data_IF_092668531241
#
_entry.id   IF_092668531241
#
_cell.length_a   1.000
_cell.length_b   1.000
_cell.length_c   1.000
_cell.angle_alpha   90.00
_cell.angle_beta   90.00
_cell.angle_gamma   90.00
#
_symmetry.space_group_name_H-M   'P 1'
#
loop_
_entity.id
_entity.type
_entity.pdbx_description
1 polymer ?
#
# COMPACT_ATOMS: atom_id res chain seq x y z
N UNK A 1 -9.31 -27.41 7.93
CA UNK A 1 -9.11 -27.07 6.64
C UNK A 1 -8.33 -25.97 6.47
N UNK A 2 -7.12 -26.08 7.38
CA UNK A 2 -5.82 -24.78 6.93
C UNK A 2 -5.19 -26.08 5.84
N UNK A 3 -4.87 -25.28 4.29
CA UNK A 3 -3.78 -25.61 3.60
C UNK A 3 -4.40 -26.57 1.77
N UNK A 4 -5.54 -26.16 1.94
CA UNK A 4 -6.42 -26.06 0.44
C UNK A 4 -5.50 -24.69 0.16
N UNK A 5 -5.13 -24.58 -1.11
CA UNK A 5 -4.81 -23.72 -2.06
C UNK A 5 -5.60 -23.33 -2.40
N UNK A 6 -5.36 -21.78 -3.30
CA UNK A 6 -6.81 -21.24 -4.01
C UNK A 6 -6.51 -21.85 -5.59
N UNK A 7 -5.65 -22.20 -5.81
CA UNK A 7 -5.61 -23.10 -6.95
C UNK A 7 -6.62 -24.56 -6.94
N UNK A 8 -5.91 -25.05 -6.19
CA UNK A 8 -6.54 -26.22 -5.86
C UNK A 8 -8.82 -25.85 -5.91
N UNK A 9 -8.97 -25.02 -5.09
CA UNK A 9 -10.53 -24.16 -4.84
C UNK A 9 -11.12 -23.94 -6.05
N UNK A 10 -9.71 -23.22 -7.08
CA UNK A 10 -10.09 -22.84 -8.45
C UNK A 10 -10.70 -24.02 -9.00
N UNK A 11 -10.03 -25.06 -9.46
CA UNK A 11 -10.34 -26.57 -9.58
C UNK A 11 -11.18 -26.91 -9.24
N UNK A 12 -11.05 -27.43 -8.48
CA UNK A 12 -12.25 -27.93 -7.57
C UNK A 12 -14.08 -27.03 -8.32
N UNK A 13 -14.17 -25.91 -7.74
CA UNK A 13 -15.05 -25.10 -8.49
C UNK A 13 -15.63 -25.33 -10.04
N UNK A 14 -14.32 -25.80 -10.50
CA UNK A 14 -14.77 -25.90 -12.16
C UNK A 14 -15.58 -27.21 -12.28
N UNK A 15 -14.86 -28.01 -11.48
CA UNK A 15 -15.96 -29.75 -11.55
C UNK A 15 -17.03 -29.89 -11.35
N UNK A 16 -17.79 -28.90 -10.71
CA UNK A 16 -19.69 -29.17 -11.15
C UNK A 16 -19.94 -27.64 -10.30
N UNK A 17 -21.15 -27.63 -10.76
CA UNK A 17 -22.32 -26.63 -9.79
C UNK A 17 -22.08 -27.10 -7.77
N UNK A 18 -22.15 -28.02 -7.66
CA UNK A 18 -22.04 -28.49 -6.15
C UNK A 18 -21.13 -28.20 -5.59
N UNK A 19 -19.80 -28.14 -6.14
CA UNK A 19 -18.59 -28.02 -5.81
C UNK A 19 -18.10 -26.81 -5.95
N UNK A 20 -18.80 -25.69 -6.65
CA UNK A 20 -18.69 -24.22 -7.37
C UNK A 20 -19.36 -23.50 -5.74
N UNK A 21 -20.30 -24.24 -5.71
CA UNK A 21 -21.40 -23.77 -4.24
C UNK A 21 -20.72 -24.24 -2.76
N UNK A 22 -20.16 -25.41 -2.43
CA UNK A 22 -19.18 -25.39 -1.79
C UNK A 22 -18.37 -24.68 -1.73
N UNK A 23 -17.52 -24.59 -2.86
CA UNK A 23 -15.97 -23.33 -2.89
C UNK A 23 -16.39 -22.24 -2.65
N UNK A 24 -17.45 -21.74 -2.65
CA UNK A 24 -18.15 -20.41 -2.54
C UNK A 24 -18.85 -20.23 -1.08
N UNK A 25 -18.90 -21.28 -0.47
CA UNK A 25 -19.50 -21.60 1.11
C UNK A 25 -18.78 -21.79 1.92
N UNK A 26 -17.92 -22.27 1.78
CA UNK A 26 -16.13 -22.14 2.34
C UNK A 26 -15.47 -20.44 2.30
N UNK A 27 -15.78 -19.84 0.64
CA UNK A 27 -14.83 -18.76 1.08
C UNK A 27 -15.73 -17.95 2.06
N UNK A 28 -16.60 -17.66 1.27
CA UNK A 28 -17.86 -17.38 2.67
C UNK A 28 -17.60 -16.97 3.85
N UNK A 29 -17.25 -18.23 4.08
CA UNK A 29 -16.72 -17.91 5.62
C UNK A 29 -15.62 -17.82 6.44
N UNK A 30 -14.36 -18.35 5.71
CA UNK A 30 -13.28 -17.69 5.98
C UNK A 30 -12.78 -15.96 5.26
N UNK A 31 -13.51 -15.45 4.28
CA UNK A 31 -13.27 -14.12 3.87
C UNK A 31 -14.02 -13.25 4.75
N UNK A 32 -15.30 -13.71 5.71
CA UNK A 32 -16.08 -12.91 6.78
C UNK A 32 -14.74 -11.79 7.63
N UNK A 33 -14.74 -10.58 7.37
CA UNK A 33 -14.01 -9.72 7.60
C UNK A 33 -14.65 -9.37 9.29
N UNK A 34 -15.76 -9.61 9.31
CA UNK A 34 -16.38 -9.19 10.42
C UNK A 34 -16.11 -10.39 11.98
N UNK A 35 -16.12 -11.06 11.07
CA UNK A 35 -15.58 -12.37 12.18
C UNK A 35 -14.35 -12.33 12.24
N UNK A 36 -13.44 -11.89 11.60
CA UNK A 36 -12.25 -11.99 11.53
C UNK A 36 -11.41 -10.52 12.97
N UNK A 37 -12.14 -9.49 12.64
CA UNK A 37 -12.13 -8.33 14.05
C UNK A 37 -13.12 -8.74 15.47
N UNK A 38 -12.94 -9.98 15.33
CA UNK A 38 -13.81 -10.41 16.48
C UNK A 38 -13.14 -9.86 18.15
N UNK A 39 -11.68 -10.38 17.60
CA UNK A 39 -10.79 -9.78 18.71
C UNK A 39 -10.75 -7.99 19.14
N UNK A 40 -11.39 -7.42 18.32
CA UNK A 40 -11.22 -5.65 18.32
C UNK A 40 -12.57 -5.25 18.63
N UNK A 41 -13.70 -5.69 18.07
CA UNK A 41 -14.78 -5.60 18.20
C UNK A 41 -16.09 -6.69 18.05
N UNK A 42 -17.33 -6.20 18.52
CA UNK A 42 -18.60 -7.41 18.28
C UNK A 42 -18.23 -7.01 16.47
N UNK A 43 -19.40 -8.13 16.50
CA UNK A 43 -19.74 -8.43 14.62
C UNK A 43 -20.01 -6.98 14.21
N UNK A 44 -21.17 -6.10 14.64
CA UNK A 44 -22.25 -5.24 15.08
C UNK A 44 -21.31 -3.83 14.64
N UNK A 45 -20.45 -4.16 15.81
CA UNK A 45 -19.44 -2.67 15.63
C UNK A 45 -18.83 -2.87 14.89
N UNK A 46 -17.98 -3.56 14.13
CA UNK A 46 -17.36 -4.07 12.58
C UNK A 46 -18.15 -3.99 11.74
N UNK A 47 -19.67 -4.05 11.93
CA UNK A 47 -19.83 -3.51 10.35
C UNK A 47 -20.08 -2.16 10.09
N UNK A 48 -20.26 -1.60 11.52
CA UNK A 48 -20.16 -0.05 11.68
C UNK A 48 -18.89 0.85 11.14
N UNK A 49 -17.87 0.07 11.88
CA UNK A 49 -16.48 0.27 11.16
C UNK A 49 -16.88 0.18 9.73
N UNK A 50 -16.77 -0.74 8.83
CA UNK A 50 -17.11 -1.09 7.50
C UNK A 50 -17.87 0.24 6.82
N UNK A 51 -18.84 0.79 7.66
CA UNK A 51 -19.51 1.79 7.32
C UNK A 51 -18.90 3.35 7.48
N UNK A 52 -17.87 3.24 8.73
CA UNK A 52 -17.10 4.54 8.37
C UNK A 52 -16.07 4.46 7.13
N UNK A 53 -15.27 3.17 7.26
CA UNK A 53 -13.97 3.03 6.42
C UNK A 53 -14.60 3.39 4.93
N UNK A 54 -15.98 3.04 4.66
CA UNK A 54 -16.34 3.38 3.22
C UNK A 54 -16.40 4.92 2.87
N UNK A 55 -17.16 5.55 3.92
CA UNK A 55 -17.22 7.08 4.53
C UNK A 55 -16.24 7.91 3.50
N UNK A 56 -14.90 7.39 4.77
CA UNK A 56 -13.80 8.17 4.79
C UNK A 56 -12.61 7.58 4.00
N UNK A 57 -12.71 6.53 2.85
CA UNK A 57 -12.24 5.96 2.18
C UNK A 57 -10.88 5.11 3.30
N UNK A 58 -11.07 4.79 4.97
CA UNK A 58 -10.04 4.07 5.17
C UNK A 58 -10.09 2.53 4.76
N UNK A 59 -8.80 2.40 5.08
CA UNK A 59 -7.96 1.11 4.52
C UNK A 59 -7.61 0.30 5.97
N UNK A 60 -7.71 -0.99 6.18
CA UNK A 60 -6.95 -1.89 7.02
C UNK A 60 -6.15 -2.50 6.25
N UNK A 61 -4.59 -2.27 6.73
CA UNK A 61 -3.57 -2.98 6.39
C UNK A 61 -2.78 -3.72 7.01
N UNK A 62 -1.26 -4.26 6.99
CA UNK A 62 -0.65 -4.40 8.04
C UNK A 62 -0.46 -5.72 8.46
N UNK A 63 0.25 -5.86 9.53
CA UNK A 63 -0.15 -7.70 9.34
C UNK A 63 -1.35 -7.94 9.08
N UNK A 64 -2.46 -7.59 9.61
CA UNK A 64 -3.69 -8.02 9.93
C UNK A 64 -4.22 -8.65 8.63
N UNK A 65 -4.51 -7.37 7.48
CA UNK A 65 -4.26 -7.60 6.29
C UNK A 65 -3.82 -9.21 5.32
N UNK A 66 -2.47 -8.95 5.85
CA UNK A 66 -1.17 -10.36 5.29
C UNK A 66 -2.16 -11.58 6.01
N UNK A 67 -2.82 -11.76 7.29
CA UNK A 67 -2.91 -13.03 7.83
C UNK A 67 -4.66 -12.90 7.25
N UNK A 68 -5.29 -12.19 7.23
CA UNK A 68 -7.08 -12.53 6.89
C UNK A 68 -6.54 -12.75 5.00
N UNK A 69 -5.53 -12.02 4.22
CA UNK A 69 -6.12 -12.56 2.91
C UNK A 69 -5.23 -14.05 2.81
N UNK A 70 -3.62 -14.16 3.54
CA UNK A 70 -3.58 -15.21 3.26
C UNK A 70 -3.81 -16.82 4.23
N UNK A 71 -4.61 -16.41 5.32
CA UNK A 71 -5.58 -17.77 6.01
C UNK A 71 -4.39 -17.95 7.08
N UNK A 72 -3.19 -17.42 7.96
CA UNK A 72 -2.07 -17.64 8.73
C UNK A 72 -3.08 -17.76 10.01
N UNK A 73 -2.15 -18.00 10.97
CA UNK A 73 -2.52 -18.74 12.46
C UNK A 73 -1.49 -17.57 13.32
N UNK A 74 -0.61 -17.07 12.89
CA UNK A 74 0.10 -16.10 13.55
C UNK A 74 -0.74 -15.08 14.28
N UNK A 75 0.03 -15.00 15.49
CA UNK A 75 -0.86 -13.80 16.48
C UNK A 75 -0.74 -12.35 15.77
N UNK A 76 -1.33 -11.87 15.80
CA UNK A 76 -1.67 -10.03 15.97
C UNK A 76 -1.61 -9.36 17.16
N UNK A 77 -0.72 -8.42 17.03
CA UNK A 77 -0.72 -7.02 18.15
C UNK A 77 -1.84 -6.46 17.83
N UNK A 78 -1.32 -5.52 17.08
CA UNK A 78 -2.52 -4.42 16.32
C UNK A 78 -3.40 -5.02 15.29
N UNK A 79 -4.29 -3.94 15.11
CA UNK A 79 -4.86 -3.89 13.58
C UNK A 79 -4.70 -2.18 13.67
N UNK A 80 -4.41 -2.20 12.37
CA UNK A 80 -3.96 -0.58 11.77
C UNK A 80 -4.69 -0.16 10.61
N UNK A 81 -5.51 0.92 10.65
CA UNK A 81 -6.63 1.70 9.76
C UNK A 81 -5.87 2.42 9.38
N UNK A 82 -5.71 3.09 8.03
CA UNK A 82 -5.39 4.21 7.42
C UNK A 82 -6.31 4.81 6.85
N UNK A 83 -6.08 6.18 7.08
CA UNK A 83 -7.15 7.24 6.46
C UNK A 83 -5.91 8.71 6.13
N UNK A 84 -6.58 9.53 5.10
CA UNK A 84 -6.10 10.04 4.64
C UNK A 84 -6.66 11.51 5.77
N UNK A 85 -5.98 12.22 6.02
CA UNK A 85 -5.93 13.56 6.76
C UNK A 85 -6.87 13.29 7.76
N UNK A 86 -7.85 14.59 7.71
CA UNK A 86 -8.70 14.25 9.05
C UNK A 86 -9.77 13.20 8.64
N UNK A 87 -9.63 12.35 7.37
CA UNK A 87 -10.87 11.67 7.25
C UNK A 87 -10.45 10.27 8.31
N UNK A 88 -9.47 10.44 9.66
CA UNK A 88 -9.69 9.88 10.35
C UNK A 88 -10.56 10.32 11.74
N UNK A 89 -10.91 11.50 11.64
CA UNK A 89 -11.76 11.78 12.89
C UNK A 89 -12.87 11.33 12.94
N UNK A 90 -13.52 10.73 12.02
CA UNK A 90 -15.13 10.03 12.54
C UNK A 90 -14.60 8.18 12.46
N UNK A 91 -13.73 8.00 12.47
CA UNK A 91 -13.04 6.48 12.47
C UNK A 91 -12.88 7.10 14.24
N UNK A 92 -11.69 7.64 14.67
CA UNK A 92 -11.57 8.01 15.82
C UNK A 92 -12.94 8.21 16.78
N UNK A 93 -13.74 8.80 16.55
CA UNK A 93 -15.06 9.03 16.90
C UNK A 93 -15.76 7.67 17.49
N UNK A 94 -15.50 6.82 16.45
CA UNK A 94 -16.10 5.82 16.61
C UNK A 94 -15.37 4.88 17.59
N UNK A 95 -14.04 4.45 17.46
CA UNK A 95 -13.64 3.66 18.38
C UNK A 95 -13.56 4.39 20.03
N UNK A 96 -13.79 5.52 19.97
CA UNK A 96 -13.88 6.30 21.33
C UNK A 96 -15.48 5.42 22.06
N UNK A 97 -16.87 5.85 21.16
CA UNK A 97 -18.31 5.55 20.87
C UNK A 97 -18.18 4.01 21.72
N UNK A 98 -17.40 2.88 21.04
CA UNK A 98 -17.28 1.90 21.11
C UNK A 98 -16.37 1.11 22.60
N UNK A 99 -15.70 2.04 23.19
CA UNK A 99 -15.03 2.13 24.45
C UNK A 99 -13.76 1.80 24.53
N UNK A 100 -13.30 2.14 23.35
CA UNK A 100 -11.51 2.27 22.90
C UNK A 100 -11.16 3.91 23.52
N UNK A 101 -9.77 4.38 24.08
CA UNK A 101 -9.33 5.15 24.94
C UNK A 101 -8.03 5.46 24.16
N UNK A 102 -8.22 6.80 23.57
CA UNK A 102 -7.14 7.45 22.95
C UNK A 102 -5.86 7.75 23.97
N UNK A 103 -4.72 6.78 23.76
CA UNK A 103 -3.51 6.78 24.12
C UNK A 103 -2.61 7.36 23.46
N UNK A 104 -1.83 8.61 23.60
CA UNK A 104 -1.10 10.17 23.00
C UNK A 104 0.08 9.25 23.48
N UNK A 105 0.73 9.41 22.36
CA UNK A 105 2.66 9.20 22.73
C UNK A 105 3.23 10.81 23.32
N UNK A 106 4.52 10.33 23.98
CA UNK A 106 4.88 11.52 24.99
C UNK A 106 4.69 13.02 23.66
N UNK A 107 4.85 13.24 23.18
CA UNK A 107 4.95 14.36 22.27
C UNK A 107 3.56 14.61 21.59
N UNK A 108 2.42 13.96 21.74
CA UNK A 108 1.20 14.29 20.98
C UNK A 108 0.26 15.32 22.07
N UNK A 109 -0.54 15.68 21.54
CA UNK A 109 -2.01 16.20 22.19
C UNK A 109 -2.50 15.31 23.13
N UNK A 110 -2.79 15.39 24.34
CA UNK A 110 -3.84 14.73 24.99
C UNK A 110 -5.08 14.04 24.63
N UNK A 111 -5.48 15.32 23.63
CA UNK A 111 -6.89 14.91 23.25
C UNK A 111 -6.40 14.47 21.70
N UNK A 112 -7.62 13.18 21.57
CA UNK A 112 -7.29 12.88 19.97
C UNK A 112 -8.13 14.07 18.78
N UNK A 113 -8.75 14.82 19.25
CA UNK A 113 -9.07 16.05 17.89
C UNK A 113 -7.97 16.88 17.96
N UNK A 114 -7.62 17.12 19.18
CA UNK A 114 -6.55 18.14 19.14
C UNK A 114 -4.96 17.43 18.52
N UNK A 115 -5.13 16.31 18.67
CA UNK A 115 -3.57 15.62 17.90
C UNK A 115 -3.73 15.74 16.49
N UNK A 116 -5.10 15.42 16.07
CA UNK A 116 -5.14 15.55 14.98
C UNK A 116 -4.76 17.13 14.15
N UNK A 117 -5.48 17.74 14.78
CA UNK A 117 -5.85 19.13 14.36
C UNK A 117 -4.20 19.56 14.02
N UNK A 118 -3.40 19.23 15.59
CA UNK A 118 -1.69 19.60 15.31
C UNK A 118 -1.05 18.93 14.07
N UNK A 119 -1.18 17.43 14.05
CA UNK A 119 -0.83 16.66 12.61
C UNK A 119 -0.92 17.15 11.69
N UNK A 120 -2.33 17.78 11.50
CA UNK A 120 -2.82 18.77 10.46
C UNK A 120 -2.47 19.75 9.45
N UNK A 121 -1.95 20.41 10.62
CA UNK A 121 -0.89 21.51 10.56
C UNK A 121 0.14 21.86 9.88
N UNK A 122 0.34 22.12 8.84
CA UNK A 122 1.76 22.54 7.70
C UNK A 122 2.42 23.62 8.53
N UNK A 123 1.76 24.18 9.12
CA UNK A 123 2.69 25.00 9.84
C UNK A 123 3.67 25.31 10.87
N UNK A 124 3.28 23.96 11.71
CA UNK A 124 4.22 23.46 12.71
C UNK A 124 5.11 22.66 12.38
N UNK A 125 6.14 23.16 11.68
CA UNK A 125 7.26 22.24 12.02
C UNK A 125 7.48 21.99 13.18
N UNK A 126 7.79 20.68 13.65
CA UNK A 126 8.41 20.00 15.02
C UNK A 126 9.68 20.58 16.06
N UNK A 127 9.37 21.87 15.99
CA UNK A 127 10.21 22.60 16.73
C UNK A 127 10.19 21.58 18.57
N UNK A 128 11.40 20.87 18.65
CA UNK A 128 11.70 20.70 19.71
C UNK A 128 11.71 19.03 20.11
N UNK A 129 12.14 17.80 19.56
CA UNK A 129 13.58 16.66 20.14
C UNK A 129 14.75 16.96 19.54
N UNK A 130 15.57 17.98 19.97
CA UNK A 130 16.65 17.40 20.11
C UNK A 130 17.48 15.93 20.64
N UNK A 131 17.42 15.09 19.58
CA UNK A 131 18.35 14.00 19.43
C UNK A 131 18.79 13.92 18.33
N UNK A 132 19.15 14.70 17.46
CA UNK A 132 19.29 14.53 15.55
C UNK A 132 21.03 14.01 16.18
N UNK A 133 20.75 12.71 15.85
CA UNK A 133 21.56 11.85 14.47
C UNK A 133 20.56 11.82 13.47
N UNK A 134 21.08 12.80 12.61
CA UNK A 134 20.69 12.57 11.01
C UNK A 134 19.11 12.52 11.08
N UNK A 135 18.45 12.92 11.16
CA UNK A 135 16.64 12.48 10.30
C UNK A 135 16.52 13.35 9.58
N UNK A 136 16.80 13.23 8.47
CA UNK A 136 16.81 14.04 6.89
C UNK A 136 15.93 13.34 6.09
N UNK A 137 14.48 13.49 6.26
CA UNK A 137 13.76 13.29 5.15
C UNK A 137 13.52 12.71 3.99
N UNK A 138 13.05 11.52 4.24
CA UNK A 138 12.03 11.12 2.43
C UNK A 138 10.88 9.61 3.06
N UNK A 139 10.39 10.11 3.51
CA UNK A 139 9.71 8.92 3.93
C UNK A 139 8.62 9.74 4.60
N UNK A 140 6.78 9.03 4.27
CA UNK A 140 5.60 9.99 4.61
C UNK A 140 5.57 10.15 6.07
N UNK A 141 5.16 11.47 6.33
CA UNK A 141 5.10 11.38 7.71
C UNK A 141 3.71 10.95 8.11
N UNK A 142 3.93 9.66 8.41
CA UNK A 142 2.43 9.33 8.92
C UNK A 142 2.50 9.21 10.25
N UNK A 143 1.28 9.94 10.26
CA UNK A 143 1.02 10.12 12.03
C UNK A 143 0.21 9.27 12.75
N UNK A 144 0.58 8.69 14.03
CA UNK A 144 0.25 7.37 14.42
C UNK A 144 -0.88 7.70 15.90
N UNK A 145 -2.20 7.10 15.51
CA UNK A 145 -2.83 7.61 17.06
C UNK A 145 -3.38 6.10 17.74
N UNK A 146 -2.72 5.93 18.74
CA UNK A 146 -3.35 4.83 19.36
C UNK A 146 -4.63 4.48 20.08
N UNK A 147 -5.61 3.74 19.97
CA UNK A 147 -6.61 3.45 21.01
C UNK A 147 -6.61 2.21 21.38
N UNK A 148 -6.99 1.97 22.85
CA UNK A 148 -6.72 1.10 23.52
C UNK A 148 -8.33 0.40 24.26
N UNK A 149 -8.54 -0.82 24.27
CA UNK A 149 -9.36 -1.34 25.33
C UNK A 149 -8.95 -2.46 25.35
N UNK A 150 -8.60 -2.34 26.96
CA UNK A 150 -7.62 -3.92 27.73
C UNK A 150 -6.78 -3.73 26.63
N UNK A 151 -6.73 -5.48 27.07
CA UNK A 151 -5.88 -5.51 25.32
C UNK A 151 -5.85 -5.24 24.05
N UNK A 152 -6.67 -4.92 23.83
CA UNK A 152 -6.94 -4.71 22.22
C UNK A 152 -6.67 -3.47 21.99
N UNK A 153 -5.41 -3.40 20.86
CA UNK A 153 -4.74 -2.38 20.22
C UNK A 153 -5.33 -1.57 18.86
N UNK A 154 -5.85 -0.69 18.44
CA UNK A 154 -6.01 0.11 17.52
C UNK A 154 -4.99 1.01 17.04
N UNK A 155 -4.31 1.12 16.43
CA UNK A 155 -3.54 2.30 15.55
C UNK A 155 -4.77 2.85 14.10
N UNK A 156 -4.32 3.91 14.76
CA UNK A 156 -5.06 4.90 13.03
C UNK A 156 -4.03 5.91 12.57
N UNK A 157 -3.91 5.29 11.68
CA UNK A 157 -2.63 6.15 10.63
C UNK A 157 -3.12 6.87 9.81
N UNK A 158 -2.92 8.45 9.66
CA UNK A 158 -2.89 9.66 9.13
C UNK A 158 -2.09 9.65 8.32
N UNK A 159 -2.31 9.57 6.92
CA UNK A 159 -1.72 9.90 5.27
C UNK A 159 -1.80 11.27 4.78
N UNK A 160 -1.02 11.52 4.50
CA UNK A 160 -0.28 12.87 4.36
C UNK A 160 -0.73 12.96 3.09
N UNK A 161 -0.01 12.14 1.93
CA UNK A 161 -0.13 12.37 0.75
C UNK A 161 -1.17 11.22 -0.09
N UNK A 162 -1.05 10.00 0.75
CA UNK A 162 -2.51 9.42 0.36
C UNK A 162 -1.89 7.61 0.95
N UNK A 163 -3.46 6.83 1.19
CA UNK A 163 -3.36 5.35 1.47
C UNK A 163 -2.78 4.74 0.92
N UNK A 164 -2.79 4.59 -0.60
CA UNK A 164 -1.91 3.98 -1.32
C UNK A 164 -0.42 3.46 -1.45
N UNK A 165 -0.50 5.37 -1.37
CA UNK A 165 1.02 5.69 -1.18
C UNK A 165 1.26 5.44 0.04
N UNK A 166 1.26 5.26 1.02
CA UNK A 166 1.90 5.25 2.54
C UNK A 166 1.65 3.53 2.40
N UNK A 167 1.30 2.90 1.88
CA UNK A 167 1.35 1.32 1.51
C UNK A 167 2.29 1.05 0.73
N UNK A 168 2.66 1.45 0.38
CA UNK A 168 3.66 1.09 -0.91
C UNK A 168 4.87 1.45 -0.46
N UNK A 169 4.85 2.48 0.34
CA UNK A 169 6.28 2.52 1.21
C UNK A 169 6.55 1.86 2.82
N UNK A 170 5.53 0.80 2.87
CA UNK A 170 6.35 -0.30 3.96
C UNK A 170 7.31 -0.83 3.28
N UNK A 171 8.00 -1.22 4.63
CA UNK A 171 9.77 -1.66 4.38
C UNK A 171 9.79 -2.87 3.49
N UNK A 172 8.57 -3.73 3.10
CA UNK A 172 8.91 -4.75 2.11
C UNK A 172 7.25 -5.18 1.42
N UNK A 173 7.68 -6.03 0.64
CA UNK A 173 6.02 -5.85 -0.08
C UNK A 173 5.12 -6.67 0.40
N UNK A 174 5.93 -7.87 1.37
CA UNK A 174 4.65 -8.58 2.12
C UNK A 174 3.72 -7.80 3.15
N UNK A 175 3.63 -6.64 3.20
CA UNK A 175 2.59 -6.20 4.29
C UNK A 175 1.90 -5.12 2.96
N UNK A 176 1.92 -5.62 1.85
CA UNK A 176 1.40 -4.44 0.73
C UNK A 176 -0.46 -4.93 0.19
N UNK A 177 -1.01 -4.89 1.67
CA UNK A 177 -2.14 -5.96 1.53
C UNK A 177 -3.38 -5.25 2.03
N UNK A 178 -4.68 -4.50 1.36
CA UNK A 178 -5.60 -3.86 1.78
C UNK A 178 -6.86 -4.34 1.78
N UNK A 179 -7.25 -3.74 2.59
CA UNK A 179 -8.91 -3.79 2.87
C UNK A 179 -9.65 -3.00 3.34
N UNK A 180 -10.31 -2.86 2.25
CA UNK A 180 -11.22 -2.32 2.23
C UNK A 180 -12.78 -1.93 3.01
N UNK A 181 -13.97 -1.33 2.59
CA UNK A 181 -15.00 -1.54 3.14
C UNK A 181 -15.77 -3.07 2.55
N UNK A 182 -15.29 -3.14 1.38
CA UNK A 182 -15.98 -4.14 0.52
C UNK A 182 -15.19 -5.06 0.19
N UNK A 183 -13.39 -4.61 -0.13
CA UNK A 183 -13.02 -5.58 -0.77
C UNK A 183 -11.77 -5.87 -0.28
N UNK A 184 -10.65 -6.81 -0.43
CA UNK A 184 -9.56 -7.44 0.15
C UNK A 184 -8.98 -6.93 -1.17
N UNK A 185 -7.66 -6.97 -1.09
CA UNK A 185 -6.26 -6.37 -2.02
C UNK A 185 -5.17 -7.12 -1.88
N UNK A 186 -4.39 -7.74 -2.59
CA UNK A 186 -3.11 -7.83 -1.92
C UNK A 186 -2.17 -7.71 -3.40
N UNK A 187 -1.03 -6.38 -3.34
CA UNK A 187 -0.95 -6.49 -4.77
C UNK A 187 0.26 -7.21 -5.47
N UNK A 188 1.15 -7.57 -4.67
CA UNK A 188 2.05 -9.27 -4.55
C UNK A 188 1.78 -10.26 -3.72
N UNK A 189 0.62 -11.22 -4.59
CA UNK A 189 -0.24 -12.25 -4.00
C UNK A 189 0.69 -13.60 -4.24
N UNK A 190 1.30 -13.64 -5.50
CA UNK A 190 2.06 -14.97 -5.80
C UNK A 190 3.29 -14.58 -5.00
N UNK A 191 3.78 -13.95 -5.30
CA UNK A 191 5.36 -14.03 -4.40
C UNK A 191 5.67 -13.94 -2.78
N UNK A 192 4.31 -13.71 -2.49
CA UNK A 192 3.71 -13.12 -0.59
C UNK A 192 3.48 -14.81 -0.85
N UNK A 193 2.25 -15.28 -0.86
CA UNK A 193 1.07 -16.66 -0.37
C UNK A 193 1.79 -17.96 -0.95
N UNK A 194 2.31 -17.70 -2.38
CA UNK A 194 3.26 -18.98 -2.99
C UNK A 194 4.70 -19.13 -2.97
N UNK A 195 5.23 -17.91 -3.70
CA UNK A 195 6.78 -18.39 -3.49
C UNK A 195 7.51 -17.53 -2.04
N UNK A 196 6.50 -17.13 -1.12
CA UNK A 196 7.26 -16.99 0.44
C UNK A 196 8.76 -15.79 0.24
N UNK A 197 8.13 -14.99 -0.71
CA UNK A 197 9.14 -14.11 -0.97
C UNK A 197 8.75 -12.61 -0.87
N UNK A 198 9.35 -11.82 0.02
CA UNK A 198 9.33 -10.13 -0.12
C UNK A 198 10.42 -9.48 -0.31
N UNK A 199 9.97 -8.22 -1.14
CA UNK A 199 10.83 -7.35 -1.68
C UNK A 199 10.95 -6.76 -0.85
N UNK A 200 12.15 -6.01 -0.26
CA UNK A 200 12.40 -4.82 0.48
C UNK A 200 12.32 -3.56 -0.08
N UNK A 201 12.04 -2.82 -0.02
CA UNK A 201 11.65 -1.41 -0.53
C UNK A 201 12.05 0.04 0.02
N UNK A 202 12.83 -0.36 1.20
CA UNK A 202 13.75 1.00 2.50
C UNK A 202 15.29 0.85 1.75
N UNK A 203 15.31 2.15 0.81
CA UNK A 203 16.06 2.98 0.29
C UNK A 203 17.53 2.75 1.34
N UNK A 204 18.95 2.97 0.71
CA UNK A 204 20.00 2.92 2.32
C UNK A 204 19.92 1.91 3.00
N UNK A 205 20.88 2.26 4.04
CA UNK A 205 20.93 1.26 5.18
C UNK A 205 19.59 1.03 6.07
N UNK A 206 19.17 -0.13 6.48
CA UNK A 206 18.49 -0.70 7.01
C UNK A 206 18.29 0.10 8.57
N UNK A 207 16.77 0.72 8.81
CA UNK A 207 16.84 1.51 9.94
C UNK A 207 16.88 0.47 10.92
N UNK A 208 16.87 0.37 12.37
CA UNK A 208 16.28 -0.95 13.68
C UNK A 208 14.91 -0.75 13.02
N UNK A 209 14.74 -0.37 13.08
CA UNK A 209 13.04 -0.37 13.37
C UNK A 209 12.24 -1.13 11.66
N UNK A 210 13.30 -1.11 10.43
CA UNK A 210 13.07 -1.65 9.79
C UNK A 210 13.45 -3.33 9.77
N UNK A 211 14.87 -3.15 10.29
CA UNK A 211 15.42 -4.30 10.05
C UNK A 211 14.75 -5.28 11.74
N UNK A 212 14.09 -4.75 12.62
CA UNK A 212 13.02 -5.85 13.14
C UNK A 212 11.98 -6.17 12.91
N UNK A 213 11.32 -5.28 11.28
CA UNK A 213 10.13 -5.59 11.13
C UNK A 213 10.48 -6.57 9.57
N UNK A 214 11.39 -6.87 9.14
CA UNK A 214 12.07 -7.65 8.08
C UNK A 214 12.32 -9.01 8.94
N UNK A 215 13.30 -8.79 9.99
CA UNK A 215 12.97 -10.03 10.70
C UNK A 215 11.79 -10.96 11.29
N UNK A 216 11.02 -10.04 11.66
CA UNK A 216 9.73 -11.12 12.05
C UNK A 216 8.63 -11.35 10.91
N UNK A 217 9.34 -11.52 9.88
CA UNK A 217 8.65 -11.77 8.65
C UNK A 217 9.35 -12.77 8.19
N UNK A 218 10.96 -12.77 8.21
CA UNK A 218 11.47 -14.00 8.48
C UNK A 218 11.37 -15.00 9.21
N UNK A 219 11.27 -14.89 10.37
CA UNK A 219 10.50 -15.57 11.20
C UNK A 219 9.44 -16.55 10.81
N UNK A 220 8.57 -15.90 10.16
CA UNK A 220 6.97 -15.90 9.76
C UNK A 220 7.53 -16.90 8.53
N UNK A 221 8.73 -17.32 7.80
CA UNK A 221 8.65 -18.23 6.89
C UNK A 221 9.17 -17.56 5.78
N UNK A 222 9.30 -16.45 5.24
CA UNK A 222 9.37 -15.45 3.98
C UNK A 222 10.98 -14.69 3.64
N UNK A 223 11.02 -15.39 2.89
CA UNK A 223 12.39 -14.83 2.31
C UNK A 223 12.48 -12.85 1.74
N UNK A 224 13.32 -12.17 2.85
CA UNK A 224 13.68 -11.19 2.55
C UNK A 224 14.72 -11.12 0.98
N UNK A 225 14.13 -10.44 -0.04
CA UNK A 225 15.09 -10.72 -1.67
C UNK A 225 15.37 -8.62 -1.23
N UNK A 226 16.61 -8.37 -0.80
CA UNK A 226 17.37 -6.77 -0.85
C UNK A 226 17.71 -6.61 -2.19
N UNK A 227 17.98 -7.62 -2.62
CA UNK A 227 18.41 -7.67 -4.37
C UNK A 227 17.68 -8.47 -5.39
N UNK A 228 17.68 -8.31 -6.64
CA UNK A 228 16.95 -8.65 -7.47
C UNK A 228 17.78 -9.03 -8.57
N UNK A 229 17.99 -10.83 -9.05
CA UNK A 229 18.82 -10.75 -10.34
C UNK A 229 18.28 -10.04 -11.32
N UNK A 230 18.87 -10.02 -12.50
CA UNK A 230 18.26 -9.23 -13.77
C UNK A 230 17.22 -10.14 -14.75
N UNK A 231 17.44 -11.59 -14.25
CA UNK A 231 16.26 -12.42 -15.23
C UNK A 231 14.68 -12.46 -14.05
N UNK A 232 14.82 -12.17 -13.12
CA UNK A 232 13.77 -11.88 -12.04
C UNK A 232 12.86 -10.36 -12.67
N UNK A 233 13.79 -9.53 -11.99
CA UNK A 233 13.74 -7.95 -12.29
C UNK A 233 12.98 -7.73 -13.84
N UNK A 234 13.78 -8.16 -14.60
CA UNK A 234 13.17 -8.61 -16.58
C UNK A 234 12.07 -9.09 -16.84
N UNK A 235 11.73 -9.76 -16.19
CA UNK A 235 10.53 -11.14 -16.33
C UNK A 235 9.46 -10.70 -16.14
N UNK A 236 8.72 -9.59 -17.20
CA UNK A 236 7.51 -9.15 -17.23
C UNK A 236 6.13 -9.93 -17.00
N UNK A 237 6.20 -11.15 -16.52
CA UNK A 237 4.93 -12.46 -16.49
C UNK A 237 5.29 -12.44 -15.02
N UNK A 238 6.92 -11.94 -14.39
CA UNK A 238 6.16 -11.88 -12.81
C UNK A 238 5.83 -10.51 -11.90
N UNK A 239 5.65 -10.63 -10.31
CA UNK A 239 5.26 -9.54 -9.75
C UNK A 239 6.14 -7.90 -9.86
N UNK A 240 7.40 -8.89 -9.52
CA UNK A 240 8.19 -8.20 -9.50
C UNK A 240 8.96 -7.21 -10.79
N UNK A 241 9.12 -8.26 -11.74
CA UNK A 241 9.16 -8.31 -13.09
C UNK A 241 8.80 -7.38 -14.03
N UNK A 242 7.87 -6.70 -13.81
CA UNK A 242 6.04 -6.16 -14.51
C UNK A 242 6.53 -4.93 -15.00
N UNK A 243 7.45 -4.50 -13.61
CA UNK A 243 7.93 -2.69 -13.81
C UNK A 243 6.43 -1.56 -13.33
N UNK A 244 5.48 -1.65 -14.08
CA UNK A 244 4.79 -0.93 -13.83
C UNK A 244 3.22 -2.07 -13.35
N UNK A 245 2.49 -1.31 -12.72
CA UNK A 245 1.73 -2.25 -11.64
C UNK A 245 0.56 -0.87 -11.49
N UNK A 246 -1.05 -1.32 -10.93
CA UNK A 246 -1.73 -0.58 -10.61
C UNK A 246 -2.74 -2.06 -9.38
N UNK A 247 -3.17 -0.98 -8.59
CA UNK A 247 -4.36 -1.42 -7.62
C UNK A 247 -5.41 -2.26 -8.72
N UNK A 248 -5.70 -3.46 -8.82
CA UNK A 248 -6.50 -4.69 -9.47
C UNK A 248 -6.43 -4.85 -10.87
N UNK A 249 -4.91 -4.03 -10.98
CA UNK A 249 -4.34 -5.31 -12.58
C UNK A 249 -4.65 -7.13 -12.28
N UNK A 250 -4.19 -7.66 -13.40
CA UNK A 250 -4.20 -8.98 -13.79
C UNK A 250 -3.30 -9.42 -12.46
N UNK A 251 -2.06 -9.22 -11.81
CA UNK A 251 -1.54 -9.66 -10.96
C UNK A 251 -1.79 -9.23 -9.41
N UNK A 252 -2.76 -8.36 -9.46
CA UNK A 252 -3.56 -8.10 -8.19
C UNK A 252 -4.61 -9.14 -7.54
N UNK A 253 -4.58 -9.68 -6.34
CA UNK A 253 -5.67 -10.60 -6.07
C UNK A 253 -6.52 -9.82 -5.14
N UNK A 254 -8.16 -10.35 -5.96
CA UNK A 254 -8.57 -9.40 -5.35
C UNK A 254 -9.47 -10.52 -4.98
N UNK A 255 -10.12 -10.06 -3.71
CA UNK A 255 -10.99 -10.87 -2.77
C UNK A 255 -12.70 -10.01 -2.55
N UNK A 256 -13.55 -10.29 -2.92
CA UNK A 256 -15.19 -9.51 -2.66
C UNK A 256 -15.22 -10.19 -0.97
N UNK A 257 -15.36 -8.92 0.17
CA UNK A 257 -15.88 -9.55 1.38
C UNK A 257 -17.46 -9.82 1.50
N UNK A 258 -17.52 -10.76 2.05
CA UNK A 258 -19.10 -10.98 2.84
C UNK A 258 -20.09 -9.81 2.75
N UNK A 259 -21.20 -9.61 2.81
CA UNK A 259 -22.27 -8.78 3.19
C UNK A 259 -21.42 -7.17 2.87
N UNK A 260 -21.00 -7.25 1.52
CA UNK A 260 -21.02 -5.64 1.25
C UNK A 260 -21.83 -4.85 1.38
N UNK A 261 -21.42 -3.86 2.20
CA UNK A 261 -22.25 -2.76 2.48
C UNK A 261 -22.78 -1.85 0.51
N UNK A 262 -23.58 -2.45 0.02
CA UNK A 262 -24.04 -2.18 -1.07
C UNK A 262 -24.71 -1.32 -1.06
N UNK A 263 -24.10 -0.11 -1.76
CA UNK A 263 -24.08 1.40 -2.71
C UNK A 263 -24.31 1.40 -3.82
N UNK A 264 -25.83 1.61 -4.64
CA UNK A 264 -25.36 1.84 -6.39
C UNK A 264 -24.08 3.05 -6.36
N UNK A 265 -23.07 2.94 -7.02
CA UNK A 265 -22.24 3.86 -7.80
C UNK A 265 -20.75 3.95 -6.21
N UNK A 266 -20.91 3.27 -5.51
CA UNK A 266 -19.74 3.41 -4.54
C UNK A 266 -18.40 2.54 -5.27
N UNK A 267 -17.93 3.24 -5.72
CA UNK A 267 -16.38 2.58 -6.23
C UNK A 267 -15.11 2.85 -5.09
N UNK A 268 -14.56 1.54 -5.26
CA UNK A 268 -13.67 1.55 -4.05
C UNK A 268 -12.33 2.42 -4.52
N UNK A 269 -12.20 3.80 -4.15
CA UNK A 269 -11.30 4.98 -3.91
C UNK A 269 -9.21 4.32 -4.47
N UNK A 270 -9.18 3.19 -4.00
CA UNK A 270 -7.76 2.33 -3.72
C UNK A 270 -7.45 1.82 -5.00
N UNK A 271 -8.86 1.91 -5.86
CA UNK A 271 -8.43 1.09 -7.73
C UNK A 271 -7.77 2.15 -8.09
N UNK A 272 -7.01 1.75 -9.00
CA UNK A 272 -5.92 2.36 -10.35
C UNK A 272 -4.99 2.97 -9.73
N UNK A 273 -5.24 3.23 -8.11
CA UNK A 273 -3.40 3.43 -7.84
C UNK A 273 -2.29 2.77 -8.41
N UNK A 274 -1.80 3.63 -9.47
CA UNK A 274 -0.61 2.82 -10.08
C UNK A 274 0.51 3.48 -9.70
N UNK A 275 1.96 2.58 -9.64
CA UNK A 275 3.17 2.30 -9.22
C UNK A 275 4.31 1.77 -10.49
N UNK A 276 4.87 1.88 -10.02
CA UNK A 276 6.31 1.59 -10.77
C UNK A 276 7.60 0.95 -9.91
N UNK A 277 7.86 -0.23 -10.17
CA UNK A 277 9.23 -0.86 -9.62
C UNK A 277 10.06 -0.30 -10.45
N UNK A 278 11.35 0.40 -9.73
CA UNK A 278 12.13 0.50 -11.17
C UNK A 278 13.86 -0.35 -10.29
N UNK A 279 14.61 -0.27 -11.24
CA UNK A 279 15.72 -1.39 -10.38
C UNK A 279 16.71 -0.24 -11.09
N UNK A 280 17.83 -0.29 -10.58
CA UNK A 280 19.66 -0.14 -10.68
C UNK A 280 20.17 -1.52 -10.30
N UNK A 281 21.68 -0.75 -11.28
CA UNK A 281 22.75 -1.76 -10.98
C UNK A 281 23.10 -1.39 -9.89
N UNK A 282 23.15 -2.71 -9.12
CA UNK A 282 24.42 -2.20 -7.66
C UNK A 282 25.78 -1.88 -7.96
N UNK A 283 26.03 -0.17 -8.11
CA UNK A 283 26.67 0.24 -8.52
C UNK A 283 28.64 -0.51 -7.82
N UNK A 284 29.08 -0.58 -8.70
CA UNK A 284 30.81 -1.44 -8.38
C UNK A 284 31.42 0.02 -7.73
N UNK A 285 32.33 -0.58 -6.54
CA UNK A 285 32.79 0.82 -6.35
C UNK A 285 33.96 1.16 -7.17
N UNK A 286 34.09 2.12 -7.68
CA UNK A 286 34.83 3.31 -8.87
C UNK A 286 35.82 2.28 -8.74
N UNK A 287 36.72 1.46 -10.15
CA UNK A 287 37.72 1.85 -10.15
C UNK A 287 38.83 3.09 -10.01
N UNK A 288 39.74 3.30 -10.07
CA UNK A 288 40.56 4.43 -9.23
C UNK A 288 40.92 5.33 -10.65
N UNK A 289 40.48 7.01 -10.65
CA UNK A 289 40.51 7.48 -11.73
C UNK A 289 41.39 7.33 -12.62
N UNK A 290 41.49 7.27 -13.92
CA UNK A 290 41.63 7.86 -15.07
C UNK A 290 40.62 8.14 -16.32
N UNK A 291 39.52 6.56 -16.52
CA UNK A 291 38.77 6.80 -17.44
C UNK A 291 37.81 7.79 -17.70
N UNK A 292 37.59 8.67 -18.89
CA UNK A 292 36.68 9.63 -19.23
C UNK A 292 34.87 9.11 -19.00
N UNK A 293 34.27 10.33 -18.63
CA UNK A 293 32.84 10.05 -18.16
C UNK A 293 32.01 10.17 -19.40
N UNK A 294 31.21 8.91 -19.67
CA UNK A 294 30.05 9.33 -20.12
C UNK A 294 28.41 8.81 -19.47
N UNK A 295 27.72 9.85 -18.33
CA UNK A 295 26.75 10.47 -19.07
C UNK A 295 25.47 9.31 -19.67
N UNK A 296 24.60 8.96 -18.86
CA UNK A 296 23.34 8.69 -19.42
C UNK A 296 22.83 7.29 -19.75
N UNK A 297 22.74 6.32 -19.67
CA UNK A 297 22.33 5.52 -20.09
C UNK A 297 21.00 4.68 -20.23
N UNK A 298 20.12 5.41 -21.09
CA UNK A 298 18.58 5.41 -21.58
C UNK A 298 18.88 3.36 -22.08
N UNK A 299 18.05 2.67 -21.29
CA UNK A 299 18.05 1.36 -21.82
C UNK A 299 17.41 0.94 -22.91
N UNK A 300 18.23 0.84 -24.02
CA UNK A 300 18.03 0.37 -25.44
C UNK A 300 17.53 -1.27 -25.32
N UNK A 301 16.74 -1.73 -25.90
CA UNK A 301 16.80 -3.61 -25.78
C UNK A 301 17.81 -3.61 -26.62
N UNK A 302 19.04 -4.31 -26.35
CA UNK A 302 20.08 -4.83 -27.11
C UNK A 302 20.12 -6.21 -26.64
N UNK A 303 19.40 -7.04 -26.99
CA UNK A 303 19.28 -8.65 -26.91
C UNK A 303 20.49 -9.07 -27.96
N UNK A 304 22.12 -9.49 -27.19
CA UNK A 304 23.21 -9.95 -27.97
C UNK A 304 23.79 -10.73 -26.74
N UNK A 305 23.60 -11.58 -26.51
CA UNK A 305 24.16 -12.97 -25.61
C UNK A 305 24.76 -12.05 -24.48
N UNK A 306 23.84 -12.40 -23.35
CA UNK A 306 24.57 -11.95 -22.06
C UNK A 306 24.95 -13.38 -21.22
N UNK A 307 26.01 -13.39 -21.07
CA UNK A 307 26.61 -14.71 -19.83
C UNK A 307 26.78 -14.59 -18.21
N UNK A 308 26.37 -13.42 -17.89
CA UNK A 308 26.75 -13.03 -16.49
C UNK A 308 25.57 -13.24 -15.45
N UNK A 309 26.40 -14.16 -14.43
CA UNK A 309 25.19 -15.21 -13.87
C UNK A 309 25.40 -14.46 -12.71
N UNK A 310 26.19 -12.83 -11.89
CA UNK A 310 26.51 -12.29 -10.68
C UNK A 310 25.90 -11.33 -10.63
N UNK A 311 25.25 -10.69 -11.64
CA UNK A 311 24.76 -9.38 -11.72
C UNK A 311 23.67 -9.32 -10.74
N UNK A 312 23.16 -8.58 -9.40
CA UNK A 312 22.23 -8.11 -8.49
C UNK A 312 21.63 -6.99 -8.77
N UNK A 313 20.60 -6.07 -8.92
CA UNK A 313 20.43 -4.91 -8.95
C UNK A 313 19.34 -4.69 -7.63
N UNK A 314 19.30 -3.13 -7.32
CA UNK A 314 18.16 -2.61 -6.26
C UNK A 314 17.14 -2.19 -6.45
N UNK A 315 16.12 -1.76 -5.71
CA UNK A 315 14.90 -1.11 -5.81
C UNK A 315 15.57 0.37 -5.79
N UNK A 316 15.33 1.55 -6.76
CA UNK A 316 15.42 3.03 -6.90
C UNK A 316 13.65 3.74 -6.20
N UNK A 317 12.48 3.29 -6.74
CA UNK A 317 11.15 3.89 -6.27
C UNK A 317 10.46 3.46 -6.43
N UNK A 318 9.14 3.95 -6.05
CA UNK A 318 7.83 3.79 -6.36
C UNK A 318 7.06 5.08 -7.15
N UNK A 319 6.69 5.15 -8.40
CA UNK A 319 6.11 6.50 -9.14
C UNK A 319 4.82 6.30 -8.92
N UNK A 320 3.58 7.48 -8.51
CA UNK A 320 2.45 7.71 -8.50
C UNK A 320 1.87 7.81 -10.18
N UNK A 321 0.84 7.18 -9.91
CA UNK A 321 -0.40 8.21 -11.11
C UNK A 321 -1.63 8.07 -10.15
N UNK A 322 -2.14 9.68 -10.32
CA UNK A 322 -3.43 9.40 -9.61
C UNK A 322 -4.93 8.49 -10.46
N UNK A 323 -5.74 8.21 -9.70
CA UNK A 323 -6.99 7.59 -10.64
C UNK A 323 -7.37 8.69 -11.81
N UNK A 324 -7.34 9.79 -11.79
CA UNK A 324 -7.96 10.44 -12.50
C UNK A 324 -7.13 10.37 -14.09
N UNK A 325 -5.98 9.97 -13.94
CA UNK A 325 -4.75 9.74 -15.23
C UNK A 325 -5.56 8.17 -15.78
N UNK A 326 -6.31 7.25 -15.23
CA UNK A 326 -6.29 5.89 -15.46
C UNK A 326 -6.89 5.83 -16.86
N UNK A 327 -7.75 6.48 -17.43
CA UNK A 327 -8.34 6.64 -18.72
C UNK A 327 -7.74 7.15 -19.85
N UNK A 328 -6.84 8.22 -18.89
CA UNK A 328 -5.61 8.80 -20.23
C UNK A 328 -4.02 7.86 -20.31
N UNK A 329 -4.25 6.99 -19.22
CA UNK A 329 -3.51 5.57 -19.48
C UNK A 329 -3.82 4.53 -19.94
N UNK A 330 -5.09 3.84 -19.85
CA UNK A 330 -5.80 2.57 -20.47
C UNK A 330 -5.71 2.27 -22.61
N UNK A 331 -5.67 3.84 -22.75
CA UNK A 331 -5.81 4.38 -24.11
C UNK A 331 -3.96 4.17 -24.87
N UNK A 332 -2.89 4.15 -23.76
CA UNK A 332 -1.77 4.25 -23.85
C UNK A 332 -1.09 2.82 -24.06
N UNK A 333 -1.84 2.42 -23.16
CA UNK A 333 -1.52 1.00 -22.55
C UNK A 333 -1.77 -0.19 -23.93
N UNK A 334 -2.70 0.09 -24.53
CA UNK A 334 -2.90 -0.74 -25.97
C UNK A 334 -2.00 -0.50 -26.90
N UNK A 335 -1.70 0.75 -26.88
CA UNK A 335 -0.51 0.55 -27.37
C UNK A 335 1.14 0.29 -27.51
N UNK A 336 1.36 -0.86 -28.08
CA UNK A 336 2.44 -1.58 -27.96
C UNK A 336 3.84 -1.13 -28.27
N UNK A 337 4.14 0.77 -28.12
CA UNK A 337 4.75 0.90 -29.38
C UNK A 337 5.26 2.79 -28.87
N UNK A 338 4.72 3.12 -27.19
CA UNK A 338 5.38 3.84 -26.85
C UNK A 338 6.18 4.19 -25.54
N UNK A 339 7.51 4.91 -26.13
CA UNK A 339 8.82 4.93 -25.14
C UNK A 339 8.25 5.20 -23.74
N UNK A 340 8.51 4.42 -22.39
CA UNK A 340 8.20 5.00 -21.37
C UNK A 340 8.93 6.48 -21.05
N UNK A 341 9.87 6.56 -21.43
CA UNK A 341 10.89 7.86 -21.63
C UNK A 341 10.34 9.34 -21.50
N UNK A 342 8.90 9.59 -21.21
CA UNK A 342 7.96 10.84 -21.39
C UNK A 342 7.75 11.24 -19.72
N UNK A 343 7.62 10.54 -19.10
CA UNK A 343 7.46 10.81 -17.27
C UNK A 343 8.38 10.76 -16.51
N UNK A 344 9.62 11.52 -16.57
CA UNK A 344 10.46 11.92 -15.64
C UNK A 344 10.14 13.38 -14.73
N UNK A 345 10.06 12.83 -13.48
CA UNK A 345 9.42 14.14 -12.52
C UNK A 345 10.76 15.29 -12.21
N UNK A 346 10.06 16.48 -12.93
CA UNK A 346 10.87 17.55 -11.81
C UNK A 346 9.65 18.27 -11.97
N UNK A 347 9.97 19.11 -10.27
CA UNK A 347 8.95 20.37 -9.97
C UNK A 347 7.85 20.68 -10.42
N UNK A 348 7.13 19.70 -10.84
CA UNK A 348 5.72 20.39 -11.86
C UNK A 348 4.67 19.63 -10.65
N UNK A 349 4.97 19.12 -9.61
CA UNK A 349 3.79 18.48 -8.64
C UNK A 349 3.18 19.47 -7.95
N UNK A 350 3.86 20.15 -6.74
CA UNK A 350 3.50 21.82 -6.69
C UNK A 350 2.93 22.60 -7.81
N UNK A 351 3.52 23.07 -8.90
CA UNK A 351 2.94 23.81 -9.73
C UNK A 351 1.61 23.44 -10.74
N UNK A 352 1.47 22.09 -10.78
CA UNK A 352 0.07 21.64 -11.31
C UNK A 352 -1.01 21.54 -10.06
N UNK A 353 -0.66 21.56 -8.59
CA UNK A 353 -1.40 21.49 -7.60
C UNK A 353 -1.74 23.07 -7.24
N UNK A 354 -1.02 24.23 -7.74
CA UNK A 354 -1.45 25.61 -8.04
C UNK A 354 -2.21 25.73 -9.30
N UNK A 355 -1.71 25.02 -10.44
CA UNK A 355 -2.64 25.07 -11.52
C UNK A 355 -4.43 24.46 -11.30
N UNK A 356 -4.44 23.40 -10.45
CA UNK A 356 -5.80 22.86 -10.38
C UNK A 356 -6.53 23.48 -9.43
N UNK A 357 -5.87 24.18 -8.45
CA UNK A 357 -6.75 25.40 -7.57
C UNK A 357 -7.11 26.17 -8.68
N UNK A 358 -6.22 27.22 -9.11
CA UNK A 358 -6.69 28.42 -9.70
C UNK A 358 -7.92 27.78 -11.06
N UNK A 359 -7.75 26.48 -11.13
CA UNK A 359 -9.13 26.11 -12.57
C UNK A 359 -10.39 26.00 -11.59
N UNK A 360 -10.19 25.35 -10.08
CA UNK A 360 -11.09 25.23 -9.47
C UNK A 360 -11.64 26.53 -9.06
N UNK A 361 -11.02 27.47 -8.88
CA UNK A 361 -11.34 28.90 -8.48
C UNK A 361 -12.33 29.60 -9.44
N UNK A 362 -11.78 29.45 -10.52
CA UNK A 362 -12.09 30.52 -11.82
C UNK A 362 -13.65 29.67 -12.73
N UNK A 363 -13.83 28.21 -11.91
CA UNK A 363 -15.64 27.77 -12.42
C UNK A 363 -16.24 27.64 -11.53
N UNK A 364 -15.79 28.52 -9.90
CA UNK A 364 -16.97 28.66 -8.95
C UNK A 364 -17.30 30.23 -9.40
N UNK A 365 -16.09 30.89 -9.99
CA UNK A 365 -17.01 32.48 -10.46
C UNK A 365 -17.40 32.46 -11.60
N UNK A 366 -17.65 31.74 -12.46
CA UNK A 366 -18.40 31.74 -14.01
C UNK A 366 -19.80 30.99 -13.69
N UNK A 367 -20.03 30.66 -12.40
CA UNK A 367 -21.35 29.81 -11.93
C UNK A 367 -22.07 31.18 -11.26
N UNK A 368 -21.59 32.04 -11.01
CA UNK A 368 -21.87 33.45 -10.27
C UNK A 368 -22.41 34.17 -11.17
N UNK A 369 -22.54 34.32 -12.30
CA UNK A 369 -22.15 35.42 -13.72
C UNK A 369 -23.18 35.36 -14.92
N UNK A 370 -23.78 34.17 -14.63
CA UNK A 370 -24.91 33.82 -16.05
C UNK A 370 -26.60 33.68 -15.37
N UNK A 371 -27.02 35.18 -15.62
CA UNK A 371 -28.68 35.29 -15.69
C UNK A 371 -28.90 36.04 -17.03
#
# INVERSE_FOLDING_TARGET
MSGVDDTDLIQFAGSCSQARDAVQSYRDRVYDLCTALQRYMTIEQARQLRLRMRDNNAVISGSFALRFIGRYDFEEGDLDIYAFGGDILPIGDFLASIGYLFTPRAVQEPHFDSAVSRACDDSITPEGTVDSTESSSDYTEVETFTFMRGSAKIQLMMCRLGVAETILQFHSTVVMNMITHDTAYSLYPRATFVDKRTLKTCKGDTRECEAVALAKYEQRGWEVVDKMSPIDALSHNTEFGKGFRYVGDEMTRIIKLNNPVSYPGSSDKIKYNSWTLKYSEAVRPRPTSNDPIPHWWFMKPQMETWTGVDEEWNIDAFCFAYPHMADRFTESASCSKMPINLWTTTRASTELMAICLDVASRASTRSALGC
#
